data_IF_458708100900
#
_entry.id   IF_458708100900
#
_cell.length_a   1.000
_cell.length_b   1.000
_cell.length_c   1.000
_cell.angle_alpha   90.00
_cell.angle_beta   90.00
_cell.angle_gamma   90.00
#
_symmetry.space_group_name_H-M   'P 1'
#
loop_
_entity.id
_entity.type
_entity.pdbx_description
1 polymer ?
#
# COMPACT_ATOMS: atom_id res chain seq x y z
N UNK A 1 -19.52 47.73 -58.87
CA UNK A 1 -19.78 48.19 -57.55
C UNK A 1 -20.64 47.35 -56.35
N UNK A 2 -21.68 46.85 -56.99
CA UNK A 2 -22.48 45.48 -56.28
C UNK A 2 -21.39 44.13 -55.78
N UNK A 3 -20.31 43.61 -56.75
CA UNK A 3 -19.49 42.78 -56.84
C UNK A 3 -18.81 42.65 -56.11
N UNK A 4 -18.32 44.19 -55.82
CA UNK A 4 -17.17 44.19 -54.66
C UNK A 4 -17.65 44.42 -53.54
N UNK A 5 -18.84 44.64 -53.29
CA UNK A 5 -19.61 44.68 -51.81
C UNK A 5 -19.89 43.27 -51.45
N UNK A 6 -19.96 42.38 -52.28
CA UNK A 6 -20.42 40.62 -51.99
C UNK A 6 -18.95 40.24 -51.66
N UNK A 7 -18.11 40.51 -52.79
CA UNK A 7 -16.61 39.79 -52.38
C UNK A 7 -16.19 40.14 -51.04
N UNK A 8 -16.18 41.15 -50.84
CA UNK A 8 -15.69 41.95 -49.26
C UNK A 8 -16.35 41.45 -48.04
N UNK A 9 -17.83 40.97 -48.27
CA UNK A 9 -18.09 40.52 -46.96
C UNK A 9 -18.11 39.14 -47.00
N UNK A 10 -18.06 38.36 -48.41
CA UNK A 10 -17.44 37.19 -48.40
C UNK A 10 -16.45 36.76 -47.24
N UNK A 11 -15.28 37.35 -47.92
CA UNK A 11 -13.95 37.84 -47.24
C UNK A 11 -13.76 37.74 -46.19
N UNK A 12 -14.77 38.61 -45.82
CA UNK A 12 -14.70 39.22 -44.02
C UNK A 12 -15.20 38.25 -43.07
N UNK A 13 -16.32 37.37 -43.88
CA UNK A 13 -16.93 36.13 -43.13
C UNK A 13 -16.33 35.18 -43.21
N UNK A 14 -15.18 34.67 -43.69
CA UNK A 14 -14.22 33.59 -43.69
C UNK A 14 -13.18 34.08 -42.47
N UNK A 15 -12.75 35.15 -42.49
CA UNK A 15 -11.53 36.04 -41.60
C UNK A 15 -12.17 35.34 -40.26
N UNK A 16 -13.67 36.16 -40.15
CA UNK A 16 -13.94 36.09 -39.05
C UNK A 16 -14.07 34.21 -38.51
N UNK A 17 -14.49 33.23 -39.36
CA UNK A 17 -14.68 32.21 -39.01
C UNK A 17 -13.13 31.43 -38.66
N UNK A 18 -12.33 32.09 -39.49
CA UNK A 18 -11.11 31.22 -39.34
C UNK A 18 -10.43 32.04 -38.30
N UNK A 19 -10.42 33.18 -37.55
CA UNK A 19 -10.66 33.62 -36.16
C UNK A 19 -10.99 33.36 -35.17
N UNK A 20 -12.63 32.96 -35.14
CA UNK A 20 -13.39 31.84 -34.41
C UNK A 20 -12.23 30.31 -34.30
N UNK A 21 -12.31 29.76 -35.11
CA UNK A 21 -11.62 28.32 -35.58
C UNK A 21 -10.07 28.45 -34.64
N UNK A 22 -9.46 29.39 -35.07
CA UNK A 22 -8.28 29.68 -34.08
C UNK A 22 -8.26 30.23 -32.69
N UNK A 23 -9.39 31.00 -32.53
CA UNK A 23 -9.26 30.98 -31.03
C UNK A 23 -10.34 29.93 -30.23
N UNK A 24 -10.87 29.09 -30.61
CA UNK A 24 -11.26 27.41 -30.41
C UNK A 24 -9.56 26.62 -30.41
N UNK A 25 -9.38 26.60 -30.90
CA UNK A 25 -7.98 26.00 -30.94
C UNK A 25 -7.50 26.30 -29.93
N UNK A 26 -6.95 27.44 -28.93
CA UNK A 26 -6.39 28.41 -28.19
C UNK A 26 -6.91 27.99 -26.67
N UNK A 27 -7.83 27.37 -26.31
CA UNK A 27 -8.29 27.05 -24.93
C UNK A 27 -8.01 25.22 -24.68
N UNK A 28 -6.83 24.57 -24.80
CA UNK A 28 -6.59 23.70 -24.00
C UNK A 28 -6.54 24.10 -22.50
N UNK A 29 -7.57 23.83 -22.09
CA UNK A 29 -7.65 24.22 -20.38
C UNK A 29 -6.68 22.94 -19.95
N UNK A 30 -5.46 23.09 -19.60
CA UNK A 30 -4.85 22.11 -18.85
C UNK A 30 -5.42 21.87 -17.90
N UNK A 31 -6.53 21.08 -17.58
CA UNK A 31 -6.88 21.15 -15.87
C UNK A 31 -5.26 20.45 -15.25
N UNK A 32 -4.86 21.03 -14.56
CA UNK A 32 -3.46 20.86 -13.62
C UNK A 32 -4.38 20.16 -12.94
N UNK A 33 -3.78 18.37 -13.32
CA UNK A 33 -4.50 17.08 -12.87
C UNK A 33 -3.56 17.47 -11.16
N UNK A 34 -4.83 17.35 -10.83
CA UNK A 34 -3.89 17.09 -9.12
C UNK A 34 -3.47 16.04 -8.71
N UNK A 35 -2.50 15.93 -7.54
CA UNK A 35 -1.80 14.79 -7.06
C UNK A 35 -2.78 13.94 -6.44
N UNK A 36 -2.67 12.53 -6.89
CA UNK A 36 -3.57 11.36 -6.47
C UNK A 36 -2.61 10.35 -5.67
N UNK A 37 -3.31 10.16 -4.75
CA UNK A 37 -2.48 8.05 -3.98
C UNK A 37 -3.83 7.41 -3.99
N UNK A 38 -3.24 6.05 -4.23
CA UNK A 38 -3.83 4.74 -4.44
C UNK A 38 -3.03 3.79 -3.32
N UNK A 39 -2.68 3.78 -2.05
CA UNK A 39 -2.14 2.90 -1.10
C UNK A 39 -2.70 1.51 -1.16
N UNK A 40 -1.35 0.77 -1.86
CA UNK A 40 -1.24 -0.72 -1.87
C UNK A 40 -0.54 -1.14 -1.21
N UNK A 41 -1.38 -2.72 -0.66
CA UNK A 41 -0.47 -3.72 0.18
C UNK A 41 -0.39 -4.39 -0.59
N UNK A 42 1.13 -5.16 -0.61
CA UNK A 42 1.52 -6.75 -1.73
C UNK A 42 1.63 -7.68 -0.69
N UNK A 43 1.54 -8.46 0.08
CA UNK A 43 2.01 -9.82 0.62
C UNK A 43 2.61 -10.86 -0.12
N UNK A 44 3.51 -10.90 0.88
CA UNK A 44 4.59 -12.18 0.42
C UNK A 44 4.23 -13.26 1.07
N UNK A 45 4.12 -14.19 0.32
CA UNK A 45 3.22 -15.28 1.01
C UNK A 45 3.83 -16.70 0.25
N UNK A 46 3.96 -17.76 1.28
CA UNK A 46 4.29 -18.97 0.65
C UNK A 46 3.60 -19.68 -0.83
N UNK A 47 2.46 -19.12 -0.81
CA UNK A 47 1.56 -19.58 -2.26
C UNK A 47 1.86 -18.33 -2.97
N UNK A 48 2.60 -17.24 -3.00
CA UNK A 48 3.05 -15.87 -3.70
C UNK A 48 2.94 -14.71 -2.97
N UNK A 49 2.65 -13.87 -3.92
CA UNK A 49 2.67 -12.43 -3.78
C UNK A 49 0.59 -12.24 -3.70
N UNK A 50 0.01 -11.34 -3.16
CA UNK A 50 -0.89 -11.04 -3.38
C UNK A 50 -1.23 -9.45 -2.80
N UNK A 51 -2.26 -8.75 -3.67
CA UNK A 51 -2.17 -7.48 -3.47
C UNK A 51 -3.83 -7.31 -2.76
N UNK A 52 -3.81 -6.95 -1.95
CA UNK A 52 -5.45 -7.19 -1.05
C UNK A 52 -4.95 -5.60 -0.13
N UNK A 53 -5.95 -5.22 0.52
CA UNK A 53 -6.30 -4.10 2.07
C UNK A 53 -6.37 -4.85 2.96
N UNK A 54 -6.50 -6.01 2.86
CA UNK A 54 -6.13 -7.00 4.32
C UNK A 54 -5.81 -8.65 4.09
N UNK A 55 -4.82 -8.92 5.31
CA UNK A 55 -4.93 -10.25 4.79
C UNK A 55 -4.58 -10.93 6.50
N UNK A 56 -4.84 -11.87 6.91
CA UNK A 56 -4.13 -12.96 8.05
C UNK A 56 -3.39 -13.61 7.83
N UNK A 57 -2.93 -13.99 8.57
CA UNK A 57 -1.26 -15.08 8.57
C UNK A 57 -0.25 -15.26 9.55
N UNK A 58 0.10 -16.10 9.38
CA UNK A 58 1.42 -16.31 9.94
C UNK A 58 2.35 -15.52 9.87
N UNK A 59 3.34 -15.45 11.78
CA UNK A 59 4.27 -14.89 11.13
C UNK A 59 5.88 -15.18 10.66
N UNK A 60 6.63 -15.01 10.66
CA UNK A 60 6.74 -13.81 9.58
C UNK A 60 6.01 -14.10 8.41
N UNK A 61 5.54 -12.67 8.43
CA UNK A 61 5.09 -11.80 7.63
C UNK A 61 5.10 -10.30 6.68
N UNK A 62 6.32 -10.67 5.58
CA UNK A 62 6.89 -9.72 4.82
C UNK A 62 5.80 -8.93 3.71
N UNK A 63 5.09 -7.52 3.81
CA UNK A 63 4.36 -6.84 3.20
C UNK A 63 4.92 -5.73 2.50
N UNK A 64 4.85 -5.70 0.62
CA UNK A 64 5.06 -3.99 0.38
C UNK A 64 4.32 -3.37 0.25
N UNK A 65 4.53 -2.04 0.47
CA UNK A 65 3.45 -0.96 0.67
C UNK A 65 3.81 0.17 0.01
N UNK A 66 2.91 0.69 -1.15
CA UNK A 66 3.09 1.33 -2.63
C UNK A 66 2.01 2.19 -2.58
N UNK A 67 2.75 3.76 -2.21
CA UNK A 67 2.01 4.70 -2.58
C UNK A 67 1.02 5.07 -3.92
N UNK A 68 1.13 4.44 -4.69
CA UNK A 68 1.05 4.87 -6.04
C UNK A 68 0.17 5.97 -6.48
N UNK A 69 1.16 7.11 -6.43
CA UNK A 69 0.90 8.76 -6.68
C UNK A 69 1.31 8.71 -7.86
N UNK A 70 -0.08 9.74 -8.19
CA UNK A 70 0.31 10.10 -9.57
C UNK A 70 -0.16 11.50 -9.57
N UNK A 71 -0.14 12.35 -10.46
CA UNK A 71 -0.13 13.52 -10.84
C UNK A 71 1.07 14.50 -10.13
N UNK A 72 1.99 13.92 -9.25
CA UNK A 72 3.29 14.60 -8.87
C UNK A 72 3.53 15.89 -9.50
N UNK A 73 4.07 15.59 -10.53
CA UNK A 73 4.27 16.83 -11.55
C UNK A 73 5.44 17.67 -11.28
N UNK A 74 4.88 19.09 -10.65
CA UNK A 74 5.53 19.79 -10.35
C UNK A 74 5.24 20.23 -8.89
N UNK A 75 4.98 19.19 -8.09
CA UNK A 75 4.83 19.22 -6.98
C UNK A 75 5.66 18.60 -6.01
N UNK A 76 5.86 19.07 -4.80
CA UNK A 76 7.58 18.14 -3.76
C UNK A 76 6.54 17.03 -2.73
N UNK A 77 6.47 15.72 -2.96
CA UNK A 77 5.51 15.00 -2.26
C UNK A 77 6.72 14.88 -1.03
N UNK A 78 5.43 14.52 0.07
CA UNK A 78 5.86 14.29 1.38
C UNK A 78 5.37 12.83 1.90
N UNK A 79 5.91 11.82 1.88
CA UNK A 79 4.94 10.82 2.55
C UNK A 79 5.10 10.26 3.84
N UNK A 80 4.49 9.63 4.78
CA UNK A 80 4.25 8.99 6.32
C UNK A 80 3.74 7.77 6.09
N UNK A 81 4.02 6.52 5.81
CA UNK A 81 3.28 5.58 6.41
C UNK A 81 3.36 5.68 8.22
N UNK A 82 2.27 5.54 8.52
CA UNK A 82 1.96 5.23 9.87
C UNK A 82 1.30 3.54 10.02
N UNK A 83 2.12 3.21 11.18
CA UNK A 83 1.88 1.55 11.48
C UNK A 83 1.59 1.50 12.54
N UNK A 84 0.27 1.25 13.25
CA UNK A 84 -0.28 1.43 14.24
C UNK A 84 -1.15 0.16 14.53
N UNK A 85 -0.96 -0.57 16.00
CA UNK A 85 -1.86 -1.70 16.62
C UNK A 85 -3.05 -1.20 16.90
N UNK A 86 -3.70 -2.00 16.37
CA UNK A 86 -5.23 -2.04 16.57
C UNK A 86 -5.92 -1.95 17.87
N UNK A 87 -6.92 -0.80 18.31
CA UNK A 87 -7.37 -0.41 19.47
C UNK A 87 -5.76 0.79 20.00
N UNK A 88 -5.03 1.12 19.20
CA UNK A 88 -3.89 1.52 19.77
C UNK A 88 -3.97 3.17 19.04
N UNK A 89 -3.56 4.35 19.62
CA UNK A 89 -4.09 5.66 19.36
C UNK A 89 -2.85 6.28 18.74
N UNK A 90 -1.66 5.71 18.79
CA UNK A 90 0.41 6.12 17.94
C UNK A 90 0.37 4.61 17.43
N UNK A 91 1.10 5.23 16.37
CA UNK A 91 2.10 4.63 15.43
C UNK A 91 3.24 4.32 16.44
N UNK A 92 3.34 2.42 16.47
CA UNK A 92 4.53 1.89 16.89
C UNK A 92 6.13 1.88 16.04
N UNK A 93 5.55 2.47 14.37
CA UNK A 93 6.33 2.70 13.63
C UNK A 93 6.10 3.64 12.20
N UNK A 94 6.75 4.84 12.29
CA UNK A 94 6.51 5.40 11.47
C UNK A 94 8.27 5.50 10.23
N UNK A 95 7.49 5.54 8.37
CA UNK A 95 7.98 5.19 7.34
C UNK A 95 8.33 6.35 6.72
N UNK A 96 8.76 7.26 5.55
CA UNK A 96 9.37 8.23 5.17
C UNK A 96 9.06 8.33 3.49
N UNK A 97 9.42 7.13 3.45
CA UNK A 97 9.67 6.57 1.47
C UNK A 97 8.45 6.72 0.84
N UNK A 98 8.00 6.82 -0.18
CA UNK A 98 7.26 6.87 -1.17
C UNK A 98 6.83 5.16 -1.20
N UNK A 99 7.40 4.36 -1.34
CA UNK A 99 7.18 3.18 -0.81
C UNK A 99 8.22 2.44 -0.04
N UNK A 100 7.44 1.23 0.99
CA UNK A 100 8.18 0.59 1.77
C UNK A 100 7.66 -0.99 2.01
N UNK A 101 8.57 -1.32 2.88
CA UNK A 101 8.10 -3.00 3.18
C UNK A 101 8.71 -2.94 4.33
N UNK A 102 7.31 -4.19 5.31
CA UNK A 102 7.57 -4.64 6.57
C UNK A 102 7.56 -5.55 6.69
N UNK A 103 8.29 -6.50 7.81
CA UNK A 103 8.02 -7.68 8.15
C UNK A 103 7.62 -8.01 9.28
N UNK A 104 6.58 -8.59 9.42
CA UNK A 104 5.85 -8.25 10.69
C UNK A 104 6.04 -9.44 11.48
N UNK A 105 6.35 -9.40 12.81
CA UNK A 105 6.77 -10.56 13.59
C UNK A 105 6.28 -11.06 14.84
N UNK A 106 5.09 -10.20 15.13
CA UNK A 106 4.64 -9.70 16.65
C UNK A 106 3.06 -10.36 16.07
N UNK A 107 2.49 -11.21 17.09
CA UNK A 107 1.02 -11.55 16.59
C UNK A 107 0.31 -10.26 17.12
N UNK A 108 -1.06 -10.22 16.69
CA UNK A 108 -2.19 -9.24 16.27
C UNK A 108 -2.33 -8.62 15.67
N UNK A 109 -3.72 -7.59 15.01
CA UNK A 109 -3.75 -6.86 13.97
C UNK A 109 -2.95 -5.50 14.08
N UNK A 110 -2.44 -4.77 13.15
CA UNK A 110 -1.82 -3.68 12.64
C UNK A 110 -2.61 -3.16 11.36
N UNK A 111 -2.58 -1.69 11.53
CA UNK A 111 -3.50 -1.20 10.85
C UNK A 111 -2.07 -0.24 10.20
N UNK A 112 -2.36 0.03 8.97
CA UNK A 112 -1.02 0.95 8.26
C UNK A 112 -1.69 1.89 7.57
N UNK A 113 -1.82 2.82 7.45
CA UNK A 113 -2.02 4.13 6.72
C UNK A 113 -0.81 5.28 6.53
N UNK A 114 -0.92 5.40 4.99
CA UNK A 114 -0.21 6.30 4.19
C UNK A 114 -0.78 8.09 4.41
N UNK A 115 0.02 9.09 5.31
CA UNK A 115 -0.41 10.30 5.03
C UNK A 115 0.70 11.17 4.12
N UNK A 116 0.37 11.86 2.76
CA UNK A 116 0.75 12.22 1.53
C UNK A 116 0.57 13.68 1.65
N UNK A 117 1.41 14.74 1.87
CA UNK A 117 1.26 15.63 1.20
C UNK A 117 2.15 16.37 0.07
N UNK A 118 1.59 16.86 -0.60
CA UNK A 118 2.17 17.63 -2.29
C UNK A 118 2.40 19.20 -2.23
N UNK A 119 3.14 19.62 -1.85
CA UNK A 119 3.60 21.06 -1.90
C UNK A 119 3.72 22.01 -3.42
N UNK A 120 3.29 22.77 -3.61
CA UNK A 120 3.55 23.46 -4.77
C UNK A 120 3.87 25.21 -4.29
N UNK A 121 5.14 25.53 -4.08
CA UNK A 121 4.55 27.17 -3.51
C UNK A 121 3.70 27.41 -2.45
N UNK A 122 2.69 27.83 -2.40
CA UNK A 122 1.47 28.26 -1.82
C UNK A 122 0.09 26.89 -1.46
N UNK A 123 0.34 26.46 -2.23
CA UNK A 123 -0.63 25.31 -2.73
C UNK A 123 -0.13 24.63 -2.44
N UNK A 124 -1.12 23.61 -1.61
CA UNK A 124 -0.69 22.22 -1.03
C UNK A 124 -2.07 21.24 -0.77
N UNK A 125 -1.66 19.94 -1.33
CA UNK A 125 -2.61 19.04 -1.56
C UNK A 125 -2.34 17.60 -0.45
N UNK A 126 -3.21 17.52 0.93
CA UNK A 126 -2.86 16.56 1.74
C UNK A 126 -3.86 15.43 1.43
N UNK A 127 -3.59 14.37 2.11
CA UNK A 127 -4.58 12.83 2.51
C UNK A 127 -3.29 12.41 3.34
N UNK A 128 -4.94 12.74 4.55
CA UNK A 128 -4.29 12.65 6.38
C UNK A 128 -5.46 12.26 6.84
N UNK A 129 -6.09 12.64 8.13
CA UNK A 129 -6.94 11.95 8.79
C UNK A 129 -8.44 12.01 7.76
N UNK A 130 -8.94 13.11 7.32
CA UNK A 130 -9.98 13.61 6.74
C UNK A 130 -10.15 12.43 5.52
N UNK A 131 -8.76 11.77 4.84
CA UNK A 131 -9.02 10.82 3.81
C UNK A 131 -9.45 9.60 4.00
N UNK A 132 -8.75 9.26 5.42
CA UNK A 132 -8.71 7.85 5.85
C UNK A 132 -9.92 8.23 6.83
N UNK A 133 -10.68 8.70 6.92
CA UNK A 133 -12.36 8.77 7.55
C UNK A 133 -13.16 7.75 6.98
N UNK A 134 -12.82 8.13 5.31
CA UNK A 134 -13.68 7.79 4.28
C UNK A 134 -13.06 6.27 3.42
N UNK A 135 -11.51 6.24 3.70
CA UNK A 135 -11.26 4.79 3.28
C UNK A 135 -10.82 4.10 3.99
N UNK A 136 -10.51 2.75 4.48
CA UNK A 136 -10.32 1.95 5.21
C UNK A 136 -8.85 1.35 5.16
N UNK A 137 -8.11 1.61 6.45
CA UNK A 137 -7.01 1.12 6.75
C UNK A 137 -6.23 -0.09 6.06
N UNK A 138 -5.03 -0.27 5.56
CA UNK A 138 -4.47 -1.42 5.01
C UNK A 138 -4.51 -2.51 6.44
N UNK A 139 -5.36 -3.51 6.70
CA UNK A 139 -4.94 -4.59 7.60
C UNK A 139 -4.04 -5.62 7.29
N UNK A 140 -2.96 -5.79 8.47
CA UNK A 140 -2.39 -6.83 8.90
C UNK A 140 -2.83 -7.66 9.90
N UNK A 141 -2.92 -8.81 9.93
CA UNK A 141 -3.56 -9.79 11.26
C UNK A 141 -2.41 -10.78 11.02
N UNK A 142 -1.65 -11.01 12.12
CA UNK A 142 -0.63 -11.86 12.37
C UNK A 142 -1.45 -12.79 13.73
N UNK A 143 -1.33 -14.28 13.25
CA UNK A 143 -1.64 -15.36 14.16
C UNK A 143 -1.16 -15.23 15.38
N UNK A 144 -1.49 -15.90 16.83
CA UNK A 144 -0.76 -16.11 17.65
C UNK A 144 0.45 -17.27 17.33
N UNK A 145 1.53 -17.28 17.80
CA UNK A 145 2.50 -18.40 18.03
C UNK A 145 2.10 -19.35 18.64
N UNK A 146 2.14 -20.62 17.76
CA UNK A 146 1.58 -21.81 18.41
C UNK A 146 2.62 -23.34 17.69
N UNK A 147 3.36 -23.46 18.88
CA UNK A 147 3.84 -24.86 18.93
C UNK A 147 3.71 -25.65 19.79
N UNK A 148 3.62 -26.99 19.55
CA UNK A 148 3.11 -28.17 20.84
C UNK A 148 4.08 -29.17 20.19
N UNK A 149 4.46 -30.25 20.81
CA UNK A 149 5.44 -31.50 20.96
C UNK A 149 4.52 -32.58 21.61
N UNK A 150 4.09 -33.47 21.08
CA UNK A 150 4.32 -35.09 21.79
C UNK A 150 4.69 -35.00 23.14
N UNK A 151 3.89 -35.74 24.50
CA UNK A 151 4.44 -35.32 25.81
C UNK A 151 5.52 -37.35 25.72
N UNK A 152 5.29 -37.72 24.65
CA UNK A 152 6.06 -39.38 24.38
C UNK A 152 6.65 -39.19 23.46
N UNK A 153 7.86 -39.85 23.73
CA UNK A 153 8.87 -40.53 22.31
C UNK A 153 9.06 -42.27 22.86
N UNK A 154 9.24 -42.59 22.06
CA UNK A 154 9.90 -44.05 21.94
C UNK A 154 10.11 -44.46 20.44
N UNK A 155 11.88 -44.66 20.22
CA UNK A 155 12.54 -44.78 18.81
C UNK A 155 12.55 -46.67 19.31
N UNK A 156 11.33 -47.13 18.85
CA UNK A 156 11.18 -48.80 18.68
C UNK A 156 11.17 -49.15 17.51
N UNK A 157 11.16 -48.40 16.43
CA UNK A 157 10.43 -49.05 14.99
C UNK A 157 9.02 -49.46 14.75
N UNK A 158 8.25 -49.29 15.54
CA UNK A 158 6.89 -49.39 15.45
C UNK A 158 5.80 -48.20 14.51
N UNK A 159 6.77 -47.55 13.96
CA UNK A 159 5.66 -46.86 13.51
C UNK A 159 5.12 -45.16 14.31
N UNK A 160 5.14 -45.45 15.50
CA UNK A 160 4.55 -44.54 16.52
C UNK A 160 5.33 -43.90 17.63
N UNK A 161 5.56 -42.48 17.43
CA UNK A 161 5.83 -42.06 18.13
C UNK A 161 7.41 -42.39 17.85
N UNK A 162 8.10 -42.54 16.85
CA UNK A 162 9.30 -43.10 16.98
C UNK A 162 10.14 -41.96 16.36
N UNK A 163 9.79 -40.56 15.55
CA UNK A 163 10.74 -39.29 15.89
C UNK A 163 9.75 -38.20 16.55
N UNK A 164 10.34 -37.86 17.34
CA UNK A 164 10.22 -36.38 18.51
C UNK A 164 10.37 -35.20 17.10
N UNK A 165 9.35 -35.24 17.28
CA UNK A 165 8.72 -33.67 16.51
C UNK A 165 7.17 -32.81 16.72
N UNK A 166 7.73 -31.61 16.07
CA UNK A 166 6.32 -30.67 16.60
C UNK A 166 4.92 -31.52 15.78
N UNK A 167 3.86 -31.06 16.65
CA UNK A 167 2.71 -31.73 16.61
C UNK A 167 2.54 -30.93 14.95
N UNK A 168 1.19 -31.57 13.94
CA UNK A 168 1.15 -30.31 13.00
C UNK A 168 -0.03 -29.33 13.20
N UNK A 169 0.08 -28.07 12.47
CA UNK A 169 -0.76 -27.25 12.54
C UNK A 169 0.12 -25.69 13.77
N UNK A 170 1.55 -26.24 13.75
CA UNK A 170 2.23 -24.70 14.36
C UNK A 170 2.01 -23.83 13.61
N UNK A 171 2.47 -22.41 14.04
CA UNK A 171 2.38 -21.33 13.39
C UNK A 171 3.00 -20.08 14.01
N UNK A 172 3.46 -19.22 13.20
CA UNK A 172 4.28 -17.40 13.56
C UNK A 172 5.15 -18.66 14.61
N UNK A 173 5.99 -18.74 13.95
CA UNK A 173 7.59 -19.55 14.58
C UNK A 173 8.49 -18.64 14.06
N UNK A 174 8.88 -17.92 14.58
CA UNK A 174 9.93 -16.89 13.84
C UNK A 174 11.28 -17.18 14.13
N UNK A 175 11.02 -18.03 15.52
CA UNK A 175 12.78 -18.58 16.27
C UNK A 175 12.50 -19.40 16.71
N UNK A 176 13.17 -20.63 17.02
CA UNK A 176 12.98 -21.76 17.47
C UNK A 176 14.40 -22.06 18.38
N UNK A 177 14.69 -22.47 19.73
CA UNK A 177 15.50 -23.28 19.97
C UNK A 177 15.11 -24.29 21.01
N UNK A 178 15.93 -25.40 20.53
CA UNK A 178 15.87 -26.64 21.19
C UNK A 178 17.33 -27.11 22.35
N UNK A 179 16.75 -27.50 23.22
CA UNK A 179 18.23 -28.37 23.95
C UNK A 179 17.61 -29.53 24.62
N UNK A 180 18.41 -30.91 23.83
CA UNK A 180 18.60 -32.02 24.33
C UNK A 180 19.42 -32.66 25.45
N UNK A 181 19.20 -32.82 26.79
CA UNK A 181 19.86 -33.53 27.41
C UNK A 181 20.13 -34.60 28.23
N UNK A 182 20.84 -35.64 28.06
CA UNK A 182 20.64 -37.04 29.07
C UNK A 182 20.00 -36.97 30.25
N UNK A 183 20.28 -37.82 30.93
CA UNK A 183 19.86 -38.01 32.02
C UNK A 183 20.75 -37.43 33.35
N UNK A 184 21.86 -37.29 32.68
CA UNK A 184 23.14 -36.71 33.53
C UNK A 184 23.50 -35.04 33.10
N UNK A 185 22.46 -34.31 32.51
CA UNK A 185 22.69 -33.13 31.97
C UNK A 185 23.61 -32.63 30.78
#
# INVERSE_FOLDING_TARGET
MVWDILYNFARMNHIRLFLLLIMGFAIRVYADEVPTIDPQATFITPEGEEVSTSYSGSAPLTVRFNANAANVGIYTAHYEWRFTKEGASTPYLIRYDEDTEYTFTEAGTSLVVLYATFVNGNDTIAYTEDYWAEVQPISVSISESRLEFPNAFSPNDDGINDIYKAKNGYQSIVEFHAYIFNRWG
#
